data_IF_329851614081
#
_entry.id   IF_329851614081
#
_cell.length_a   1.000
_cell.length_b   1.000
_cell.length_c   1.000
_cell.angle_alpha   90.00
_cell.angle_beta   90.00
_cell.angle_gamma   90.00
#
_symmetry.space_group_name_H-M   'P 1'
#
loop_
_entity.id
_entity.type
_entity.pdbx_description
1 polymer ?
#
# COMPACT_ATOMS: atom_id res chain seq x y z
N UNK A 1 11.85 -26.53 -57.05
CA UNK A 1 10.75 -26.15 -56.36
C UNK A 1 11.34 -27.36 -54.76
N UNK A 2 11.94 -25.91 -54.09
CA UNK A 2 12.46 -25.97 -53.05
C UNK A 2 11.40 -26.23 -52.02
N UNK A 3 11.24 -26.94 -51.41
CA UNK A 3 10.70 -27.58 -49.64
C UNK A 3 11.75 -27.18 -48.51
N UNK A 4 11.15 -26.03 -48.28
CA UNK A 4 11.73 -26.33 -46.69
C UNK A 4 11.14 -26.49 -45.95
N UNK A 5 10.83 -27.24 -45.05
CA UNK A 5 10.26 -28.06 -44.11
C UNK A 5 10.84 -27.28 -42.79
N UNK A 6 9.63 -26.29 -41.94
CA UNK A 6 9.93 -25.65 -40.97
C UNK A 6 10.80 -25.93 -39.79
N UNK A 7 12.14 -25.15 -39.31
CA UNK A 7 12.70 -25.85 -38.28
C UNK A 7 12.22 -26.10 -36.62
N UNK A 8 12.56 -27.20 -36.59
CA UNK A 8 12.57 -27.53 -35.24
C UNK A 8 12.81 -27.07 -34.11
N UNK A 9 12.13 -26.38 -33.32
CA UNK A 9 12.43 -25.72 -31.88
C UNK A 9 12.91 -26.24 -30.94
N UNK A 10 14.33 -26.22 -30.48
CA UNK A 10 14.83 -27.01 -29.83
C UNK A 10 14.45 -26.34 -28.29
N UNK A 11 14.37 -26.93 -27.05
CA UNK A 11 13.62 -26.17 -25.80
C UNK A 11 15.30 -26.49 -25.37
N UNK A 12 15.53 -25.61 -24.86
CA UNK A 12 16.72 -25.08 -23.94
C UNK A 12 16.41 -25.29 -22.66
N UNK A 13 17.61 -26.29 -22.28
CA UNK A 13 16.60 -27.04 -20.56
C UNK A 13 17.84 -25.98 -19.78
N UNK A 14 16.73 -25.51 -18.66
CA UNK A 14 17.33 -24.57 -17.37
C UNK A 14 18.50 -25.17 -16.67
N UNK A 15 19.06 -24.53 -16.17
CA UNK A 15 20.02 -25.31 -15.15
C UNK A 15 19.46 -25.23 -13.93
N UNK A 16 19.77 -26.46 -13.02
CA UNK A 16 19.81 -26.77 -11.89
C UNK A 16 20.40 -25.39 -10.83
N UNK A 17 19.35 -25.36 -10.10
CA UNK A 17 19.34 -24.26 -8.65
C UNK A 17 20.87 -24.94 -7.71
N UNK A 18 21.41 -24.56 -7.38
CA UNK A 18 22.59 -24.92 -6.12
C UNK A 18 21.81 -24.20 -4.72
N UNK A 19 22.49 -25.17 -3.74
CA UNK A 19 21.66 -24.38 -2.61
C UNK A 19 22.59 -23.20 -1.46
N UNK A 20 22.39 -22.46 -1.06
CA UNK A 20 22.69 -21.40 -0.70
C UNK A 20 23.77 -21.68 0.64
N UNK A 21 24.59 -21.10 0.56
CA UNK A 21 26.09 -21.08 1.52
C UNK A 21 25.19 -20.77 3.35
N UNK A 22 25.87 -21.76 3.96
CA UNK A 22 25.26 -21.08 6.21
C UNK A 22 25.63 -20.01 6.29
N UNK A 23 25.03 -19.60 7.10
CA UNK A 23 25.20 -17.91 7.70
C UNK A 23 26.13 -17.93 9.08
N UNK A 24 26.77 -17.44 9.33
CA UNK A 24 27.69 -17.90 10.26
C UNK A 24 26.87 -16.34 11.40
N UNK A 25 26.60 -16.94 12.30
CA UNK A 25 26.26 -16.51 13.85
C UNK A 25 27.03 -15.32 14.72
N UNK A 26 27.19 -14.17 14.80
CA UNK A 26 28.00 -13.38 15.44
C UNK A 26 27.03 -13.30 16.82
N UNK A 27 27.85 -13.14 17.52
CA UNK A 27 27.05 -13.51 19.08
C UNK A 27 26.02 -12.48 19.62
N UNK A 28 25.13 -12.28 20.16
CA UNK A 28 24.55 -11.76 21.61
C UNK A 28 25.22 -11.24 22.49
N UNK A 29 25.18 -9.88 22.22
CA UNK A 29 25.76 -9.04 23.59
C UNK A 29 24.54 -7.62 23.27
N UNK A 30 23.83 -6.88 23.30
CA UNK A 30 23.07 -5.36 22.83
C UNK A 30 22.13 -5.23 23.46
N UNK A 31 21.60 -5.57 24.47
CA UNK A 31 20.33 -5.30 25.63
C UNK A 31 20.75 -5.17 26.56
N UNK A 32 21.32 -3.50 27.06
CA UNK A 32 21.32 -3.20 28.34
C UNK A 32 20.41 -1.49 28.25
N UNK A 33 19.27 -1.34 29.10
CA UNK A 33 18.85 -0.48 29.01
C UNK A 33 19.47 0.65 30.52
N UNK A 34 19.71 1.66 30.04
CA UNK A 34 19.95 2.77 30.82
C UNK A 34 18.86 3.51 30.84
N UNK A 35 18.38 4.20 32.28
CA UNK A 35 17.60 4.42 32.35
C UNK A 35 18.72 5.90 33.43
N UNK A 36 18.20 6.93 32.37
CA UNK A 36 18.57 8.43 32.71
C UNK A 36 17.31 9.69 33.21
N UNK A 37 17.59 10.30 34.47
CA UNK A 37 16.50 10.91 34.60
C UNK A 37 16.63 12.01 34.38
N UNK A 38 15.56 13.00 34.54
CA UNK A 38 15.86 14.69 34.20
C UNK A 38 15.82 15.21 35.56
N UNK A 39 16.84 15.91 35.06
CA UNK A 39 16.61 17.38 35.85
C UNK A 39 16.69 18.73 34.93
N UNK A 40 15.54 19.60 35.54
CA UNK A 40 15.79 20.90 35.39
C UNK A 40 16.87 22.11 35.72
N UNK A 41 17.24 22.57 34.94
CA UNK A 41 17.73 24.41 35.29
C UNK A 41 18.03 24.93 34.37
N UNK A 42 17.37 26.22 34.06
CA UNK A 42 17.63 26.98 33.46
C UNK A 42 18.55 28.51 34.54
N UNK A 43 18.57 29.59 34.26
CA UNK A 43 19.01 30.52 33.29
C UNK A 43 20.06 31.23 32.68
N UNK A 44 19.51 31.91 31.62
CA UNK A 44 20.12 33.37 30.67
C UNK A 44 21.55 33.22 30.43
N UNK A 45 22.00 33.34 29.09
CA UNK A 45 23.05 34.29 28.58
C UNK A 45 23.15 34.64 26.92
N UNK A 46 22.17 35.93 26.58
CA UNK A 46 22.95 36.76 25.20
C UNK A 46 23.11 35.64 23.99
N UNK A 47 21.96 36.08 23.42
CA UNK A 47 21.56 36.29 22.14
C UNK A 47 23.08 36.43 20.78
N UNK A 48 23.83 35.31 20.52
CA UNK A 48 24.76 35.63 19.35
C UNK A 48 24.18 34.81 18.20
N UNK A 49 23.52 35.41 17.31
CA UNK A 49 23.23 34.85 16.05
C UNK A 49 24.22 34.63 15.13
N UNK A 50 24.60 33.46 15.01
CA UNK A 50 25.20 33.06 14.16
C UNK A 50 24.69 32.52 13.31
N UNK A 51 24.37 32.58 12.25
CA UNK A 51 24.00 32.27 10.95
C UNK A 51 24.60 30.68 10.52
N UNK A 52 24.52 29.88 11.12
CA UNK A 52 25.31 28.48 10.45
C UNK A 52 24.53 28.25 9.28
N UNK A 53 24.39 27.96 8.48
CA UNK A 53 23.92 27.32 7.24
C UNK A 53 23.58 25.84 7.90
N UNK A 54 22.82 25.24 8.47
CA UNK A 54 22.59 24.18 8.73
C UNK A 54 22.02 23.27 7.07
N UNK A 55 22.45 22.46 6.41
CA UNK A 55 22.36 21.96 4.98
C UNK A 55 20.82 20.91 5.56
N UNK A 56 19.29 20.75 4.94
CA UNK A 56 18.88 19.99 5.24
C UNK A 56 19.48 18.77 5.41
N UNK A 57 18.87 18.22 7.24
CA UNK A 57 18.84 16.42 7.23
C UNK A 57 18.01 15.66 6.20
N UNK A 58 18.56 14.75 5.45
CA UNK A 58 18.44 14.09 4.50
C UNK A 58 16.93 13.25 5.49
N UNK A 59 15.77 13.38 4.33
CA UNK A 59 14.75 12.61 5.48
C UNK A 59 14.91 10.90 5.75
N UNK A 60 15.40 10.62 6.49
CA UNK A 60 15.02 9.47 6.63
C UNK A 60 14.04 8.55 6.09
N UNK A 61 14.02 7.61 5.03
CA UNK A 61 13.59 7.04 4.42
C UNK A 61 12.85 6.06 5.65
N UNK A 62 11.80 6.27 5.83
CA UNK A 62 10.41 5.60 6.41
C UNK A 62 10.29 4.40 5.83
N UNK A 63 11.01 3.08 5.76
CA UNK A 63 10.23 1.97 5.58
C UNK A 63 9.47 1.20 6.47
N UNK A 64 7.89 1.95 5.50
CA UNK A 64 6.72 1.58 5.80
C UNK A 64 6.31 0.16 5.94
N UNK A 65 6.38 -0.76 6.56
CA UNK A 65 6.31 -2.36 7.06
C UNK A 65 4.70 -2.01 7.42
N UNK A 66 3.60 -2.15 6.91
CA UNK A 66 2.51 -2.99 7.42
C UNK A 66 1.18 -1.42 6.97
N UNK A 67 1.18 -0.66 5.63
CA UNK A 67 0.02 0.06 5.20
C UNK A 67 -0.34 -0.12 3.51
N UNK A 68 -0.89 -1.46 3.61
CA UNK A 68 -1.61 -1.58 2.42
C UNK A 68 -3.29 -1.34 2.04
N UNK A 69 -3.85 -0.85 3.01
CA UNK A 69 -5.01 -0.32 3.43
C UNK A 69 -4.65 1.41 2.73
N UNK A 70 -4.91 1.14 1.50
CA UNK A 70 -4.77 2.72 0.60
C UNK A 70 -6.14 2.90 0.54
N UNK A 71 -6.61 4.07 1.17
CA UNK A 71 -7.89 4.71 1.18
C UNK A 71 -7.87 5.44 0.17
N UNK A 72 -8.83 5.93 -0.69
CA UNK A 72 -8.81 6.99 -1.72
C UNK A 72 -10.81 7.44 -1.47
N UNK A 73 -10.09 9.09 -1.26
CA UNK A 73 -11.48 9.81 -1.12
C UNK A 73 -11.96 10.51 -2.54
N UNK A 74 -13.34 10.39 -2.55
CA UNK A 74 -14.20 10.28 -3.81
C UNK A 74 -14.95 11.23 -2.98
N UNK A 75 -15.23 12.85 -4.44
CA UNK A 75 -16.04 13.53 -3.47
C UNK A 75 -17.04 13.21 -4.35
N UNK A 76 -18.08 13.77 -3.56
CA UNK A 76 -19.43 13.63 -3.80
C UNK A 76 -20.74 14.86 -3.44
N UNK A 77 -21.77 14.55 -4.35
CA UNK A 77 -22.45 15.54 -4.39
C UNK A 77 -23.33 15.50 -2.49
N UNK A 78 -23.57 16.77 -1.83
CA UNK A 78 -24.18 16.59 -0.27
C UNK A 78 -24.91 16.47 -0.29
N UNK A 79 -26.41 15.85 -1.09
CA UNK A 79 -27.53 15.43 -1.06
C UNK A 79 -27.36 14.00 -1.20
N UNK A 80 -26.24 13.51 -1.57
CA UNK A 80 -26.00 11.71 -1.84
C UNK A 80 -25.12 11.62 -0.83
N UNK A 81 -23.69 12.68 -0.51
CA UNK A 81 -23.19 12.53 1.04
C UNK A 81 -24.14 12.29 2.36
N UNK A 82 -25.30 13.10 2.35
CA UNK A 82 -26.27 13.09 3.77
C UNK A 82 -26.90 11.80 3.45
N UNK A 83 -27.53 10.99 2.50
CA UNK A 83 -28.40 9.91 1.97
C UNK A 83 -27.44 8.57 2.69
N UNK A 84 -26.27 8.98 2.11
CA UNK A 84 -25.21 7.77 2.59
C UNK A 84 -24.74 7.88 4.07
N UNK A 85 -24.86 8.83 5.01
CA UNK A 85 -24.43 9.08 5.97
C UNK A 85 -25.49 8.37 6.94
N UNK A 86 -26.78 8.97 6.02
CA UNK A 86 -28.19 8.25 7.00
C UNK A 86 -28.02 6.76 6.46
N UNK A 87 -27.60 6.44 5.71
CA UNK A 87 -27.81 5.09 5.71
C UNK A 87 -27.01 4.26 6.30
N UNK A 88 -25.65 4.95 6.58
CA UNK A 88 -24.50 4.77 7.94
C UNK A 88 -25.20 4.63 9.04
N UNK A 89 -25.86 5.53 9.04
CA UNK A 89 -26.74 5.28 10.81
C UNK A 89 -27.74 3.89 11.12
N UNK A 90 -28.04 3.30 10.18
CA UNK A 90 -28.39 1.84 10.15
C UNK A 90 -27.89 0.95 10.31
N UNK A 91 -26.92 1.09 9.75
CA UNK A 91 -26.25 -0.45 9.17
C UNK A 91 -24.58 -0.29 9.85
N UNK A 92 -24.34 0.51 10.45
CA UNK A 92 -22.94 0.85 11.12
C UNK A 92 -22.29 1.66 10.57
N UNK A 93 -22.12 3.09 11.46
CA UNK A 93 -21.24 4.27 11.17
C UNK A 93 -19.86 4.11 10.38
N UNK A 94 -19.26 2.74 11.05
CA UNK A 94 -17.66 2.54 11.02
C UNK A 94 -17.40 1.96 9.95
N UNK A 95 -18.95 1.78 8.61
CA UNK A 95 -18.50 0.89 7.83
C UNK A 95 -19.21 1.56 5.69
N UNK A 96 -18.92 2.57 6.05
CA UNK A 96 -19.67 3.56 4.75
C UNK A 96 -19.33 2.70 3.51
N UNK A 97 -17.74 2.72 3.53
CA UNK A 97 -17.29 1.52 2.26
C UNK A 97 -18.26 0.42 2.28
N UNK A 98 -18.37 -0.42 2.87
CA UNK A 98 -19.31 -1.83 2.66
C UNK A 98 -20.43 -1.17 2.43
N UNK A 99 -20.96 -0.14 3.00
CA UNK A 99 -22.23 0.38 2.05
C UNK A 99 -22.30 0.88 0.70
N UNK A 100 -21.15 1.22 0.26
CA UNK A 100 -20.69 1.59 -1.18
C UNK A 100 -20.39 0.47 -2.20
N UNK A 101 -20.17 -0.82 -1.46
CA UNK A 101 -19.88 -1.79 -1.71
C UNK A 101 -20.59 -2.93 -2.15
N UNK A 102 -21.62 -2.62 -1.34
CA UNK A 102 -22.81 -3.54 -1.59
C UNK A 102 -23.58 -3.21 -2.61
N UNK A 103 -24.00 -1.32 -2.44
CA UNK A 103 -24.20 -0.77 -3.54
C UNK A 103 -24.41 -1.16 -4.79
N UNK A 104 -22.91 -1.40 -5.20
CA UNK A 104 -22.30 -1.57 -6.15
C UNK A 104 -22.90 -3.09 -6.96
N UNK A 105 -22.69 -4.18 -5.72
CA UNK A 105 -22.53 -5.06 -6.10
C UNK A 105 -23.96 -5.63 -6.53
N UNK A 106 -25.08 -4.80 -5.64
CA UNK A 106 -26.56 -4.49 -6.24
C UNK A 106 -26.75 -4.09 -7.28
N UNK A 107 -26.16 -3.32 -7.94
CA UNK A 107 -26.11 -2.65 -9.32
C UNK A 107 -26.30 -3.92 -10.16
N UNK A 108 -24.79 -4.21 -10.00
CA UNK A 108 -24.17 -4.76 -10.97
C UNK A 108 -24.83 -6.30 -11.24
N UNK A 109 -25.27 -6.96 -10.25
CA UNK A 109 -26.24 -8.02 -10.65
C UNK A 109 -27.37 -8.14 -11.00
N UNK A 110 -27.93 -6.76 -10.67
CA UNK A 110 -29.65 -6.66 -10.75
C UNK A 110 -30.04 -5.50 -12.12
N UNK A 111 -28.85 -4.85 -12.49
CA UNK A 111 -29.57 -3.61 -13.18
C UNK A 111 -29.05 -4.08 -14.70
N UNK A 112 -27.30 -4.57 -14.78
CA UNK A 112 -26.55 -4.83 -16.05
C UNK A 112 -26.75 -6.41 -16.61
N UNK A 113 -26.76 -6.12 -17.82
CA UNK A 113 -26.87 -7.46 -18.49
C UNK A 113 -26.07 -8.67 -18.38
N UNK A 114 -26.18 -10.03 -18.49
CA UNK A 114 -24.63 -10.38 -18.40
C UNK A 114 -23.04 -9.96 -19.42
N UNK A 115 -23.51 -9.14 -20.36
CA UNK A 115 -22.00 -9.05 -21.23
C UNK A 115 -21.56 -7.61 -20.51
N UNK A 116 -22.66 -6.79 -19.85
CA UNK A 116 -21.74 -5.71 -19.05
C UNK A 116 -21.06 -6.31 -17.63
N UNK A 117 -21.86 -7.50 -17.41
CA UNK A 117 -21.33 -7.90 -16.07
C UNK A 117 -19.74 -8.01 -16.33
N UNK A 118 -19.46 -8.54 -17.04
CA UNK A 118 -18.13 -9.62 -17.91
C UNK A 118 -17.65 -8.35 -17.78
N UNK A 119 -17.88 -7.51 -18.53
CA UNK A 119 -16.64 -6.21 -19.13
C UNK A 119 -16.41 -5.53 -17.32
N UNK A 120 -17.50 -5.24 -16.71
CA UNK A 120 -17.04 -4.55 -15.50
C UNK A 120 -16.30 -5.55 -14.82
N UNK A 121 -16.37 -6.75 -14.92
CA UNK A 121 -15.32 -7.62 -13.35
C UNK A 121 -13.97 -7.53 -14.52
N UNK A 122 -13.69 -7.56 -15.92
CA UNK A 122 -12.40 -7.52 -16.39
C UNK A 122 -11.68 -6.34 -16.54
N UNK A 123 -12.73 -5.44 -16.31
CA UNK A 123 -11.81 -3.71 -15.94
C UNK A 123 -11.52 -3.72 -14.58
N UNK A 124 -12.08 -4.31 -13.69
CA UNK A 124 -12.10 -4.14 -12.10
C UNK A 124 -10.57 -4.96 -11.76
N UNK A 125 -10.56 -6.12 -12.52
CA UNK A 125 -9.77 -7.30 -12.39
C UNK A 125 -8.27 -6.37 -13.30
N UNK A 126 -8.40 -5.79 -14.29
CA UNK A 126 -6.88 -4.76 -14.68
C UNK A 126 -6.65 -3.82 -13.65
N UNK A 127 -7.50 -3.26 -13.04
CA UNK A 127 -7.32 -1.52 -12.40
C UNK A 127 -6.58 -2.55 -10.32
N UNK A 128 -6.95 -3.56 -10.49
CA UNK A 128 -6.07 -4.52 -9.12
C UNK A 128 -4.95 -5.24 -9.52
N UNK A 129 -4.61 -5.55 -10.46
CA UNK A 129 -3.49 -6.00 -10.78
C UNK A 129 -2.37 -4.89 -11.16
N UNK A 130 -2.65 -3.80 -11.61
CA UNK A 130 -1.64 -2.25 -11.49
C UNK A 130 -1.05 -2.12 -10.21
N UNK A 131 -1.18 -2.84 -9.16
CA UNK A 131 -0.73 -2.31 -8.32
C UNK A 131 0.60 -3.42 -7.99
#
# INVERSE_FOLDING_TARGET
MNNQKGGLIQKKKKPLMQPPAPVKKIQEMDFGYSEVVNTEVAPTQELVKEITRVEPAQSRKKLGVGKMNSTKSIKVPTVIHSEIFLLGSFMDENKTYTILQTLIDSYVKNELTDRQQRQFDFMVEAFHEEK
#
